data_IF_206643819136
#
_entry.id   IF_206643819136
#
_cell.length_a   1.000
_cell.length_b   1.000
_cell.length_c   1.000
_cell.angle_alpha   90.00
_cell.angle_beta   90.00
_cell.angle_gamma   90.00
#
_symmetry.space_group_name_H-M   'P 1'
#
loop_
_entity.id
_entity.type
_entity.pdbx_description
1 polymer ?
#
# COMPACT_ATOMS: atom_id res chain seq x y z
N UNK A 1 11.92 17.58 9.22
CA UNK A 1 11.45 16.39 9.18
C UNK A 1 10.01 16.29 9.56
N UNK A 2 9.34 15.85 8.59
CA UNK A 2 7.86 15.61 9.02
C UNK A 2 7.68 14.60 10.35
N UNK A 3 6.53 14.73 11.29
CA UNK A 3 6.31 13.29 12.15
C UNK A 3 6.01 12.01 11.37
N UNK A 4 6.20 11.14 11.82
CA UNK A 4 5.99 9.80 11.47
C UNK A 4 4.41 10.16 11.20
N UNK A 5 4.07 8.94 10.34
CA UNK A 5 2.46 9.60 9.93
C UNK A 5 2.14 7.35 10.28
N UNK A 6 1.02 7.28 10.84
CA UNK A 6 0.40 6.10 11.58
C UNK A 6 -0.43 6.09 10.17
N UNK A 7 -0.63 4.59 9.79
CA UNK A 7 -2.01 4.43 8.99
C UNK A 7 -2.20 2.70 9.15
N UNK A 8 -3.53 2.41 8.37
CA UNK A 8 -3.90 0.78 8.61
C UNK A 8 -3.99 0.65 7.58
N UNK A 9 -3.24 -0.38 6.80
CA UNK A 9 -3.35 -1.28 5.49
C UNK A 9 -4.22 -2.14 5.70
N UNK A 10 -5.35 -2.70 4.95
CA UNK A 10 -5.63 -3.82 4.58
C UNK A 10 -5.54 -4.35 3.64
N UNK A 11 -5.58 -5.93 3.52
CA UNK A 11 -5.68 -6.68 2.21
C UNK A 11 -6.92 -7.74 2.25
N UNK A 12 -7.43 -7.82 1.24
CA UNK A 12 -8.76 -9.07 1.20
C UNK A 12 -8.64 -9.28 -0.35
N UNK A 13 -9.39 -10.09 0.07
CA UNK A 13 -10.13 -10.69 -1.44
C UNK A 13 -8.38 -12.22 -1.82
N UNK A 14 -8.08 -12.72 -1.18
CA UNK A 14 -6.89 -13.38 -1.17
C UNK A 14 -5.97 -12.50 -1.18
N UNK A 15 -5.83 -11.50 -1.18
CA UNK A 15 -4.28 -10.40 -1.15
C UNK A 15 -3.63 -10.86 0.03
N UNK A 16 -4.23 -10.74 0.96
CA UNK A 16 -3.65 -11.08 2.74
C UNK A 16 -2.87 -12.38 2.55
N UNK A 17 -3.00 -13.18 1.35
CA UNK A 17 -1.78 -14.42 1.55
C UNK A 17 -0.46 -14.03 1.14
N UNK A 18 -0.04 -12.70 0.73
CA UNK A 18 1.01 -12.34 0.15
C UNK A 18 1.36 -11.72 1.52
N UNK A 19 1.01 -11.24 2.67
CA UNK A 19 1.40 -10.62 3.55
C UNK A 19 1.03 -11.65 4.83
N UNK A 20 1.67 -12.96 4.87
CA UNK A 20 1.74 -13.34 6.32
C UNK A 20 0.01 -14.23 6.55
N UNK A 21 -0.47 -14.15 5.77
CA UNK A 21 -2.33 -14.42 6.02
C UNK A 21 -2.75 -13.59 6.59
N UNK A 22 -2.00 -12.04 6.44
CA UNK A 22 -2.45 -11.38 8.11
C UNK A 22 -3.63 -10.01 6.92
N UNK A 23 -4.60 -9.75 7.35
CA UNK A 23 -5.73 -9.20 6.68
C UNK A 23 -5.09 -7.29 7.07
N UNK A 24 -5.00 -7.00 8.38
CA UNK A 24 -4.87 -5.78 8.68
C UNK A 24 -3.39 -5.47 9.78
N UNK A 25 -2.78 -4.66 9.00
CA UNK A 25 -1.08 -4.05 8.85
C UNK A 25 -1.46 -2.82 9.74
N UNK A 26 -1.27 -2.81 10.90
CA UNK A 26 -0.76 -1.27 11.72
C UNK A 26 0.11 -0.83 11.23
N UNK A 27 0.71 0.09 10.29
CA UNK A 27 1.79 0.70 9.96
C UNK A 27 2.57 1.99 10.87
N UNK A 28 3.33 2.04 10.97
CA UNK A 28 4.08 3.57 11.69
C UNK A 28 5.22 3.70 9.97
N UNK A 29 4.90 4.86 9.40
CA UNK A 29 5.90 4.95 7.99
C UNK A 29 6.69 6.19 8.58
N UNK A 30 7.96 5.96 8.44
CA UNK A 30 9.31 7.13 9.04
C UNK A 30 8.95 8.67 8.30
N UNK A 31 8.76 9.55 9.37
CA UNK A 31 9.29 11.29 8.68
C UNK A 31 10.11 11.35 7.66
N UNK A 32 9.59 11.95 6.46
CA UNK A 32 10.50 12.36 5.09
C UNK A 32 10.24 13.97 5.35
N UNK A 33 10.99 14.19 4.21
CA UNK A 33 11.07 15.62 3.62
C UNK A 33 10.02 16.17 3.03
N UNK A 34 9.91 14.88 1.91
CA UNK A 34 8.16 15.48 1.03
C UNK A 34 7.02 14.21 1.91
N UNK A 35 6.05 14.41 1.50
CA UNK A 35 4.79 13.88 1.88
C UNK A 35 4.98 12.50 1.05
N UNK A 36 4.28 11.51 2.38
CA UNK A 36 3.63 10.44 1.41
C UNK A 36 3.05 10.21 0.73
N UNK A 37 3.25 10.12 -0.67
CA UNK A 37 2.22 9.69 -1.94
C UNK A 37 1.88 8.08 -2.02
N UNK A 38 0.75 7.76 -2.41
CA UNK A 38 0.48 6.07 -2.70
C UNK A 38 1.53 5.81 -3.82
N UNK A 39 2.43 6.13 -4.07
CA UNK A 39 3.58 5.35 -4.98
C UNK A 39 4.59 4.97 -4.23
N UNK A 40 4.64 5.78 -3.06
CA UNK A 40 6.04 5.59 -2.52
C UNK A 40 5.66 4.71 -1.44
N UNK A 41 4.35 5.07 -0.53
CA UNK A 41 3.50 4.13 -0.22
C UNK A 41 3.13 2.36 -0.54
N UNK A 42 3.56 2.28 -2.10
CA UNK A 42 3.51 0.99 -2.44
C UNK A 42 4.46 0.41 -2.51
N UNK A 43 5.86 1.27 -2.88
CA UNK A 43 7.46 0.86 -2.62
C UNK A 43 7.53 0.36 -1.36
N UNK A 44 7.18 1.59 -0.34
CA UNK A 44 7.67 0.73 0.84
C UNK A 44 6.63 -0.52 1.52
N UNK A 45 5.38 -0.47 1.28
CA UNK A 45 4.92 -1.87 1.38
C UNK A 45 5.38 -3.05 0.70
N UNK A 46 6.06 -3.04 -0.49
CA UNK A 46 6.42 -4.23 -1.62
C UNK A 46 7.98 -4.46 -0.39
N UNK A 47 8.38 -3.28 -0.30
CA UNK A 47 9.86 -3.90 0.68
C UNK A 47 9.62 -4.10 2.15
N UNK A 48 8.89 -4.44 3.17
CA UNK A 48 8.47 -4.24 4.61
C UNK A 48 7.50 -4.82 4.70
N UNK A 49 6.34 -5.50 4.46
CA UNK A 49 5.10 -6.02 4.34
C UNK A 49 5.47 -7.24 3.25
N UNK A 50 5.40 -7.40 2.20
CA UNK A 50 5.18 -8.23 1.32
C UNK A 50 5.96 -9.27 1.46
N UNK A 51 5.90 -10.52 1.31
CA UNK A 51 6.43 -12.17 1.66
C UNK A 51 6.56 -13.03 0.63
N UNK A 52 5.30 -12.65 -0.13
CA UNK A 52 5.52 -13.68 -1.22
C UNK A 52 5.96 -13.17 -2.49
N UNK A 53 5.92 -13.69 -3.85
CA UNK A 53 6.17 -13.00 -5.10
C UNK A 53 5.78 -11.94 -5.48
N UNK A 54 6.91 -10.53 -5.74
CA UNK A 54 6.15 -9.11 -5.69
C UNK A 54 5.51 -9.39 -7.07
N UNK A 55 5.48 -9.65 -8.05
CA UNK A 55 4.53 -10.00 -9.57
C UNK A 55 3.63 -9.82 -9.55
N UNK A 56 2.85 -10.40 -7.89
CA UNK A 56 1.78 -10.82 -7.87
C UNK A 56 0.90 -9.63 -7.30
N UNK A 57 1.45 -9.29 -6.66
CA UNK A 57 0.92 -7.72 -5.75
C UNK A 57 1.32 -6.21 -6.91
N UNK A 58 2.29 -6.53 -7.97
CA UNK A 58 2.85 -5.19 -8.44
C UNK A 58 3.26 -5.32 -9.64
N UNK A 59 3.21 -4.72 -10.75
CA UNK A 59 3.51 -4.67 -12.01
C UNK A 59 3.70 -2.84 -12.62
N UNK A 60 5.40 -3.07 -12.71
CA UNK A 60 5.73 -1.94 -13.14
C UNK A 60 5.99 -1.00 -11.39
N UNK A 61 5.49 -0.05 -11.60
CA UNK A 61 5.41 1.19 -10.53
C UNK A 61 3.96 1.14 -10.01
N UNK A 62 2.92 0.26 -10.24
CA UNK A 62 1.90 0.19 -9.60
C UNK A 62 1.53 -1.23 -9.33
N UNK A 63 -0.20 -0.85 -8.72
CA UNK A 63 -0.72 -2.50 -7.92
C UNK A 63 -0.85 -3.30 -9.67
N UNK A 64 -0.80 -4.51 -9.41
CA UNK A 64 -1.45 -5.42 -10.54
C UNK A 64 -2.65 -5.22 -11.39
N UNK A 65 -3.28 -5.34 -12.13
CA UNK A 65 -4.36 -5.56 -12.79
C UNK A 65 -5.36 -6.12 -12.19
N UNK A 66 -6.54 -5.69 -11.74
CA UNK A 66 -7.32 -6.70 -11.10
C UNK A 66 -7.00 -6.51 -9.56
N UNK A 67 -6.32 -5.64 -8.66
CA UNK A 67 -6.54 -5.32 -7.39
C UNK A 67 -6.97 -4.09 -7.41
N UNK A 68 -8.03 -3.96 -6.96
CA UNK A 68 -8.64 -2.32 -6.37
C UNK A 68 -7.95 -1.87 -5.22
N UNK A 69 -7.91 -0.54 -5.30
CA UNK A 69 -7.19 0.36 -3.88
C UNK A 69 -8.41 1.27 -3.66
N UNK A 70 -8.46 1.07 -2.24
CA UNK A 70 -9.04 2.00 -1.47
C UNK A 70 -8.58 3.03 -0.49
N UNK A 71 -8.82 4.52 -0.57
CA UNK A 71 -8.11 5.05 0.11
C UNK A 71 -9.05 5.83 1.13
N UNK A 72 -9.26 5.47 2.42
CA UNK A 72 -10.24 5.74 3.29
C UNK A 72 -11.62 5.60 2.59
N UNK A 73 -11.92 4.42 2.04
CA UNK A 73 -13.02 3.66 1.69
C UNK A 73 -13.36 4.46 0.22
N UNK A 74 -12.61 5.74 -0.53
CA UNK A 74 -12.73 6.11 -1.76
C UNK A 74 -12.03 5.52 -2.52
N UNK A 75 -12.39 5.21 -3.70
CA UNK A 75 -11.62 4.89 -4.90
C UNK A 75 -10.45 5.58 -5.33
N UNK A 76 -8.92 5.12 -5.14
CA UNK A 76 -8.31 5.94 -5.60
C UNK A 76 -8.21 6.62 -7.12
N UNK A 77 -9.18 5.65 -8.10
CA UNK A 77 -9.05 6.37 -9.21
C UNK A 77 -10.01 7.76 -9.24
N UNK A 78 -10.65 8.28 -8.24
CA UNK A 78 -11.47 9.17 -7.83
C UNK A 78 -10.39 10.13 -7.88
N UNK A 79 -9.19 9.75 -7.06
CA UNK A 79 -8.23 10.72 -6.43
C UNK A 79 -6.87 11.24 -7.61
N UNK A 80 -6.95 10.36 -8.65
CA UNK A 80 -6.41 11.07 -9.81
C UNK A 80 -6.90 12.10 -10.58
N UNK A 81 -8.23 12.97 -10.29
CA UNK A 81 -8.90 13.84 -11.05
C UNK A 81 -8.51 15.06 -10.11
N UNK A 82 -7.20 15.50 -10.24
CA UNK A 82 -7.08 17.15 -9.64
C UNK A 82 -5.72 17.76 -10.57
#
# INVERSE_FOLDING_TARGET
MAAPLSVQVEFGGGAELLFDGVKKHQVTLPGQEEPWDIRNLLVWIKKNLLKERPELFIRGDSVRPGILVLINDADWELLRAS
#
